data_IF_808810693057
#
_entry.id   IF_808810693057
#
_cell.length_a   1.000
_cell.length_b   1.000
_cell.length_c   1.000
_cell.angle_alpha   90.00
_cell.angle_beta   90.00
_cell.angle_gamma   90.00
#
_symmetry.space_group_name_H-M   'P 1'
#
loop_
_entity.id
_entity.type
_entity.pdbx_description
1 polymer ?
#
# COMPACT_ATOMS: atom_id res chain seq x y z
N UNK A 1 16.72 5.69 5.50
CA UNK A 1 16.81 4.46 5.70
C UNK A 1 15.32 3.67 5.49
N UNK A 2 13.78 3.60 5.86
CA UNK A 2 13.03 3.56 5.77
C UNK A 2 12.49 3.59 3.67
N UNK A 3 12.33 4.90 3.58
CA UNK A 3 12.92 4.71 1.75
C UNK A 3 13.96 3.80 1.38
N UNK A 4 15.17 3.51 1.40
CA UNK A 4 15.93 3.21 0.95
C UNK A 4 14.91 1.07 1.06
N UNK A 5 14.97 0.73 1.95
CA UNK A 5 14.27 -0.53 2.53
C UNK A 5 13.20 -0.68 1.41
N UNK A 6 12.24 0.72 1.47
CA UNK A 6 11.35 0.38 0.43
C UNK A 6 11.64 0.03 -0.75
N UNK A 7 12.90 0.25 -1.02
CA UNK A 7 12.91 0.58 -2.75
C UNK A 7 14.24 -0.67 -2.85
N UNK A 8 14.88 -0.69 -2.28
CA UNK A 8 15.38 -2.46 -2.63
C UNK A 8 14.99 -3.61 -2.08
N UNK A 9 13.74 -3.64 -1.59
CA UNK A 9 13.08 -4.86 -1.69
C UNK A 9 11.61 -5.33 -2.23
N UNK A 10 11.67 -3.90 -2.80
CA UNK A 10 10.48 -4.15 -4.23
C UNK A 10 9.27 -3.96 -2.96
N UNK A 11 8.87 -2.40 -2.11
CA UNK A 11 7.85 -1.97 -1.57
C UNK A 11 7.51 -3.40 -0.56
N UNK A 12 8.19 -4.45 -0.43
CA UNK A 12 7.79 -5.77 0.89
C UNK A 12 7.94 -5.59 2.05
N UNK A 13 9.03 -3.99 2.05
CA UNK A 13 9.44 -3.93 3.70
C UNK A 13 10.29 -5.38 4.45
N UNK A 14 10.98 -6.40 3.46
CA UNK A 14 11.00 -7.45 4.16
C UNK A 14 12.48 -7.43 3.51
N UNK A 15 13.45 -7.92 4.24
CA UNK A 15 15.17 -8.20 3.54
C UNK A 15 14.80 -9.52 2.23
N UNK A 16 15.30 -9.09 1.32
CA UNK A 16 15.28 -9.68 0.11
C UNK A 16 16.78 -10.44 -0.64
N UNK A 17 16.62 -11.20 -1.00
CA UNK A 17 18.24 -11.77 -2.24
C UNK A 17 17.98 -11.16 -3.73
N UNK A 18 19.37 -11.28 -3.82
CA UNK A 18 19.36 -10.28 -4.92
C UNK A 18 18.83 -11.02 -5.86
N UNK A 19 17.95 -10.40 -6.98
CA UNK A 19 17.22 -11.08 -8.33
C UNK A 19 16.37 -12.26 -7.93
N UNK A 20 15.62 -12.13 -6.83
CA UNK A 20 14.69 -13.27 -6.07
C UNK A 20 14.01 -13.42 -7.05
N UNK A 21 13.27 -12.80 -7.92
CA UNK A 21 12.27 -12.88 -9.07
C UNK A 21 12.65 -13.74 -10.14
N UNK A 22 14.07 -14.15 -10.03
CA UNK A 22 14.63 -15.03 -11.14
C UNK A 22 14.72 -16.65 -10.55
N UNK A 23 14.86 -17.85 -11.81
CA UNK A 23 15.20 -18.68 -10.87
C UNK A 23 16.50 -19.37 -10.58
N UNK A 24 16.72 -20.31 -9.64
CA UNK A 24 18.49 -20.12 -9.17
C UNK A 24 19.47 -20.45 -10.37
N UNK A 25 19.08 -21.05 -11.09
CA UNK A 25 20.01 -21.27 -12.05
C UNK A 25 20.63 -20.11 -12.87
N UNK A 26 19.35 -18.94 -13.50
CA UNK A 26 19.66 -18.08 -13.72
C UNK A 26 20.64 -17.06 -12.78
N UNK A 27 19.96 -17.02 -11.32
CA UNK A 27 20.92 -15.91 -10.22
C UNK A 27 22.15 -16.88 -10.70
N UNK A 28 22.28 -17.87 -9.94
CA UNK A 28 24.05 -18.74 -10.05
C UNK A 28 24.45 -18.11 -11.16
N UNK A 29 24.37 -18.23 -12.14
CA UNK A 29 24.89 -17.40 -13.61
C UNK A 29 25.66 -15.97 -13.30
N UNK A 30 24.68 -15.30 -13.19
CA UNK A 30 24.52 -13.80 -12.69
C UNK A 30 25.39 -13.65 -11.80
N UNK A 31 25.84 -14.43 -10.49
CA UNK A 31 26.47 -14.18 -9.80
C UNK A 31 27.45 -14.29 -9.62
N UNK A 32 27.59 -15.22 -10.45
CA UNK A 32 29.52 -15.75 -11.35
C UNK A 32 30.15 -14.84 -11.88
N UNK A 33 29.21 -14.00 -13.31
CA UNK A 33 29.45 -13.45 -13.78
C UNK A 33 29.77 -12.25 -13.12
N UNK A 34 29.46 -11.41 -12.29
CA UNK A 34 29.22 -10.42 -11.60
C UNK A 34 30.09 -10.43 -10.64
N UNK A 35 30.56 -11.77 -9.78
CA UNK A 35 30.56 -11.09 -8.63
C UNK A 35 31.61 -12.37 -8.12
N UNK A 36 32.18 -13.23 -9.13
CA UNK A 36 33.48 -14.11 -8.53
C UNK A 36 34.41 -13.81 -9.45
N UNK A 37 35.70 -13.98 -8.55
CA UNK A 37 37.04 -13.71 -8.97
C UNK A 37 37.60 -14.55 -10.02
N UNK A 38 36.89 -16.12 -10.66
CA UNK A 38 37.64 -16.85 -11.08
C UNK A 38 36.69 -17.15 -12.52
N UNK A 39 35.24 -16.59 -12.30
CA UNK A 39 34.57 -17.12 -13.32
C UNK A 39 33.31 -15.93 -13.93
N UNK A 40 33.46 -14.72 -13.22
CA UNK A 40 33.54 -13.20 -13.92
C UNK A 40 33.89 -12.85 -15.10
N UNK A 41 32.52 -12.51 -16.02
CA UNK A 41 32.14 -12.25 -17.22
C UNK A 41 33.47 -11.70 -17.97
N UNK A 42 34.08 -10.46 -17.21
CA UNK A 42 35.33 -9.96 -17.55
C UNK A 42 36.74 -9.90 -17.14
N UNK A 43 37.76 -9.59 -16.84
CA UNK A 43 39.16 -9.42 -16.11
C UNK A 43 38.57 -8.09 -15.34
N UNK A 44 37.42 -7.33 -15.80
CA UNK A 44 36.98 -6.24 -14.74
C UNK A 44 36.64 -6.42 -13.50
N UNK A 45 35.78 -7.43 -13.66
CA UNK A 45 35.10 -7.69 -12.81
C UNK A 45 35.72 -9.06 -11.87
N UNK A 46 36.44 -9.50 -12.62
CA UNK A 46 37.30 -10.41 -11.38
C UNK A 46 38.29 -9.65 -10.81
N UNK A 47 38.79 -8.59 -11.14
CA UNK A 47 39.56 -7.72 -10.35
C UNK A 47 38.59 -6.93 -9.30
N UNK A 48 37.57 -6.55 -9.69
CA UNK A 48 36.27 -5.83 -9.04
C UNK A 48 36.27 -6.95 -7.71
N UNK A 49 35.82 -8.21 -8.21
CA UNK A 49 35.76 -9.20 -6.71
C UNK A 49 36.93 -9.45 -6.20
N UNK A 50 38.10 -9.55 -6.49
CA UNK A 50 39.05 -9.82 -5.88
C UNK A 50 39.74 -8.55 -4.80
N UNK A 51 39.46 -7.44 -5.21
CA UNK A 51 39.52 -6.09 -4.41
C UNK A 51 38.56 -5.90 -3.22
N UNK A 52 37.56 -6.64 -3.57
CA UNK A 52 36.59 -6.56 -2.54
C UNK A 52 36.39 -7.98 -1.63
N UNK A 53 37.70 -9.09 -1.37
CA UNK A 53 37.57 -10.05 -1.06
C UNK A 53 37.10 -11.41 -1.63
N UNK A 54 36.35 -11.36 -2.14
CA UNK A 54 35.90 -12.33 -3.14
C UNK A 54 37.43 -13.09 -3.37
N UNK A 55 37.76 -14.15 -3.32
CA UNK A 55 39.37 -14.80 -3.37
C UNK A 55 39.16 -16.13 -4.15
N UNK A 56 37.88 -16.73 -4.19
CA UNK A 56 37.75 -18.42 -4.48
C UNK A 56 36.52 -18.83 -5.56
N UNK A 57 36.94 -19.63 -6.47
CA UNK A 57 35.73 -19.60 -7.28
C UNK A 57 34.54 -20.18 -6.51
N UNK A 58 33.28 -19.64 -6.65
CA UNK A 58 32.03 -19.72 -6.16
C UNK A 58 31.96 -18.43 -4.77
N UNK A 59 32.85 -17.63 -4.88
CA UNK A 59 32.27 -16.18 -3.53
C UNK A 59 31.71 -15.94 -4.17
N UNK A 60 31.29 -15.54 -6.03
CA UNK A 60 30.40 -14.69 -6.16
C UNK A 60 28.88 -15.11 -5.91
N UNK A 61 28.92 -16.41 -5.32
CA UNK A 61 27.27 -17.06 -4.82
C UNK A 61 27.25 -17.33 -3.80
N UNK A 62 28.52 -17.16 -3.08
CA UNK A 62 28.38 -16.60 -1.38
C UNK A 62 27.97 -15.44 -1.28
N UNK A 63 28.44 -14.24 -1.39
CA UNK A 63 28.64 -12.90 -1.02
C UNK A 63 28.09 -11.82 -2.48
N UNK A 64 26.56 -12.35 -2.72
CA UNK A 64 25.48 -11.67 -3.69
C UNK A 64 25.05 -10.94 -2.58
N UNK A 65 24.25 -9.99 -3.06
CA UNK A 65 23.29 -8.76 -2.42
C UNK A 65 22.30 -10.07 -1.76
N UNK A 66 22.49 -8.93 -0.66
CA UNK A 66 21.33 -9.66 0.78
C UNK A 66 20.95 -8.49 1.48
N UNK A 67 19.72 -8.81 2.15
CA UNK A 67 18.70 -7.61 2.76
C UNK A 67 18.32 -6.56 2.29
N UNK A 68 18.13 -5.35 3.39
CA UNK A 68 17.71 -3.76 3.03
C UNK A 68 18.60 -3.14 2.30
N UNK A 69 19.97 -3.44 2.56
CA UNK A 69 21.23 -2.45 1.56
C UNK A 69 21.60 -4.13 0.29
N UNK A 70 21.02 -4.57 0.60
CA UNK A 70 21.82 -5.96 -0.83
C UNK A 70 23.32 -5.89 -0.27
N UNK A 71 23.65 -6.37 1.05
CA UNK A 71 24.97 -6.41 1.49
C UNK A 71 25.88 -7.27 0.27
N UNK A 72 26.89 -6.90 -0.59
CA UNK A 72 27.99 -7.55 -1.23
C UNK A 72 28.93 -7.44 -1.24
N UNK A 73 29.81 -8.40 -1.29
CA UNK A 73 31.28 -9.10 -1.58
C UNK A 73 31.46 -9.23 0.21
N UNK A 74 32.64 -10.34 0.17
CA UNK A 74 33.19 -10.64 1.49
C UNK A 74 33.57 -10.16 2.17
N UNK A 75 34.95 -8.89 1.58
CA UNK A 75 34.77 -7.63 2.38
C UNK A 75 33.86 -7.12 3.92
N UNK A 76 32.55 -6.51 3.38
CA UNK A 76 31.55 -5.88 3.80
C UNK A 76 31.09 -7.00 4.51
N UNK A 77 30.52 -8.40 4.51
CA UNK A 77 30.24 -9.38 5.21
C UNK A 77 31.22 -9.47 6.36
N UNK A 78 32.70 -9.79 6.16
CA UNK A 78 33.57 -9.93 7.30
C UNK A 78 33.45 -7.97 8.50
N UNK A 79 33.02 -7.15 7.92
CA UNK A 79 33.00 -6.18 8.45
C UNK A 79 31.72 -6.24 9.44
N UNK A 80 30.40 -6.70 9.04
CA UNK A 80 29.42 -6.83 9.93
C UNK A 80 29.94 -8.23 11.12
N UNK A 81 30.94 -8.64 10.29
CA UNK A 81 30.95 -9.97 11.61
C UNK A 81 32.05 -9.38 12.40
N UNK A 82 32.86 -8.56 12.30
CA UNK A 82 33.74 -8.02 13.55
C UNK A 82 32.51 -7.25 14.40
N UNK A 83 31.43 -6.24 13.40
CA UNK A 83 30.90 -5.51 14.00
C UNK A 83 29.81 -6.24 15.23
N UNK A 84 29.11 -7.30 14.85
CA UNK A 84 27.81 -7.62 15.62
C UNK A 84 28.31 -9.24 16.48
N UNK A 85 29.69 -9.79 15.77
CA UNK A 85 30.06 -11.35 16.73
C UNK A 85 29.17 -11.92 16.07
N UNK A 86 28.56 -12.04 15.14
CA UNK A 86 28.10 -12.92 13.92
C UNK A 86 28.55 -13.37 12.84
N UNK A 87 29.04 -14.62 12.57
CA UNK A 87 29.55 -15.91 11.70
C UNK A 87 28.59 -15.23 10.28
N UNK A 88 28.75 -13.87 9.62
CA UNK A 88 28.81 -13.43 8.49
C UNK A 88 28.97 -14.42 7.02
N UNK A 89 30.19 -14.27 7.52
CA UNK A 89 31.09 -14.97 6.38
C UNK A 89 30.69 -15.85 5.69
N UNK A 90 30.45 -17.18 7.05
CA UNK A 90 29.74 -18.60 6.55
C UNK A 90 28.51 -19.26 6.85
N UNK A 91 27.49 -17.76 7.17
CA UNK A 91 26.47 -18.03 7.27
C UNK A 91 25.69 -16.41 6.99
N UNK A 92 25.77 -16.16 5.71
CA UNK A 92 25.29 -15.05 4.76
C UNK A 92 23.72 -15.06 4.90
N UNK A 93 23.41 -16.25 4.82
CA UNK A 93 21.38 -16.42 5.13
C UNK A 93 21.22 -15.30 6.32
N UNK A 94 21.79 -15.10 7.54
CA UNK A 94 21.49 -14.39 8.30
C UNK A 94 21.11 -13.02 8.31
N UNK A 95 21.87 -12.12 7.31
CA UNK A 95 21.74 -11.09 6.67
C UNK A 95 20.68 -11.01 5.97
N UNK A 96 19.64 -11.68 6.05
CA UNK A 96 18.41 -11.84 5.96
C UNK A 96 17.57 -11.71 6.89
N UNK A 97 17.57 -12.05 8.06
CA UNK A 97 16.97 -12.36 9.08
C UNK A 97 16.69 -11.00 9.86
N UNK A 98 15.46 -10.56 9.87
CA UNK A 98 14.61 -8.97 9.79
C UNK A 98 15.45 -7.96 11.07
N UNK A 99 15.72 -8.39 12.24
CA UNK A 99 16.22 -7.84 13.19
C UNK A 99 17.87 -7.70 12.58
N UNK A 100 18.48 -8.57 12.09
CA UNK A 100 19.83 -8.07 11.64
C UNK A 100 20.12 -7.56 10.54
N UNK A 101 19.22 -7.32 9.46
CA UNK A 101 18.97 -6.44 8.47
C UNK A 101 19.09 -5.24 8.39
N UNK A 102 17.96 -4.75 9.35
CA UNK A 102 17.86 -3.26 9.82
C UNK A 102 19.01 -2.90 11.03
N UNK A 103 20.20 -3.80 11.71
CA UNK A 103 20.72 -3.43 11.97
C UNK A 103 22.13 -2.86 11.21
N UNK A 104 22.56 -3.67 10.58
CA UNK A 104 23.43 -3.61 9.39
C UNK A 104 23.05 -2.18 8.49
N UNK A 105 22.06 -1.93 8.12
CA UNK A 105 21.26 -0.80 7.81
C UNK A 105 21.42 0.07 8.43
N UNK A 106 21.28 0.51 9.39
CA UNK A 106 21.73 1.43 10.73
C UNK A 106 22.92 1.84 10.57
N UNK A 107 23.66 0.65 11.41
CA UNK A 107 25.17 0.76 11.52
C UNK A 107 25.80 1.45 10.10
N UNK A 108 25.73 0.43 8.97
CA UNK A 108 26.49 1.19 7.63
C UNK A 108 26.07 2.46 7.10
N UNK A 109 24.89 3.09 7.62
CA UNK A 109 24.76 4.19 7.12
C UNK A 109 25.13 5.59 8.43
N UNK A 110 25.11 4.90 9.38
CA UNK A 110 25.61 6.22 10.57
C UNK A 110 27.12 5.66 10.44
N UNK A 111 27.74 4.97 10.35
CA UNK A 111 29.37 4.61 10.05
C UNK A 111 30.45 4.88 8.49
N UNK A 112 29.36 5.11 7.90
CA UNK A 112 29.55 5.05 6.56
C UNK A 112 30.37 3.95 6.14
N UNK A 113 29.89 2.66 6.48
CA UNK A 113 30.48 1.17 6.17
C UNK A 113 30.81 1.29 4.79
N UNK A 114 29.94 1.25 3.99
CA UNK A 114 29.37 0.69 2.38
C UNK A 114 29.96 1.54 1.95
N UNK A 115 29.90 2.98 1.62
CA UNK A 115 31.08 4.25 0.68
C UNK A 115 31.52 5.26 1.23
N UNK A 116 32.04 5.18 2.71
CA UNK A 116 32.55 5.79 3.55
C UNK A 116 32.07 7.20 3.64
N UNK A 117 30.30 7.23 3.11
CA UNK A 117 30.02 8.76 3.68
C UNK A 117 28.63 8.15 4.62
N UNK A 118 28.62 9.29 5.76
CA UNK A 118 27.39 9.28 6.43
C UNK A 118 26.35 9.73 6.34
N UNK A 119 25.40 8.90 6.91
CA UNK A 119 24.02 9.66 6.99
C UNK A 119 23.62 10.77 7.30
N UNK A 120 24.76 11.53 8.62
CA UNK A 120 24.81 12.81 9.50
C UNK A 120 25.35 13.52 8.05
N UNK A 121 26.09 13.11 6.85
CA UNK A 121 26.94 14.38 5.87
C UNK A 121 25.52 14.54 5.26
N UNK A 122 24.59 13.99 5.32
CA UNK A 122 23.46 14.81 4.33
C UNK A 122 22.04 15.15 4.66
N UNK A 123 21.61 14.03 6.46
CA UNK A 123 20.48 14.77 7.12
C UNK A 123 21.20 14.55 8.73
N UNK A 124 20.87 15.92 9.11
CA UNK A 124 21.23 16.04 10.62
C UNK A 124 19.89 17.09 10.99
N UNK A 125 20.30 17.55 12.37
CA UNK A 125 19.88 19.28 12.53
C UNK A 125 19.29 19.98 12.29
N UNK A 126 20.47 20.43 11.27
CA UNK A 126 20.22 21.22 10.27
C UNK A 126 20.05 21.34 8.93
N UNK A 127 19.95 20.22 8.21
CA UNK A 127 19.98 19.61 7.11
C UNK A 127 19.04 18.26 6.76
N UNK A 128 18.35 18.38 5.62
CA UNK A 128 17.40 17.41 5.01
C UNK A 128 17.95 17.09 3.81
N UNK A 129 18.48 16.45 2.80
CA UNK A 129 19.50 16.27 1.67
C UNK A 129 18.95 14.92 0.94
N UNK A 130 17.71 14.53 1.04
CA UNK A 130 17.12 12.87 0.73
C UNK A 130 18.05 12.36 -0.23
N UNK A 131 18.13 13.63 -1.12
CA UNK A 131 18.86 13.23 -2.45
C UNK A 131 19.97 12.55 -2.45
N UNK A 132 20.59 13.27 -1.89
CA UNK A 132 22.46 13.01 -1.99
C UNK A 132 22.37 11.94 -0.96
N UNK A 133 21.39 11.78 0.30
CA UNK A 133 22.10 10.64 1.21
C UNK A 133 21.75 9.49 0.38
N UNK A 134 21.30 9.22 -0.43
CA UNK A 134 21.49 7.79 -1.43
C UNK A 134 22.79 7.64 -1.84
N UNK A 135 24.23 8.45 -1.58
CA UNK A 135 25.36 8.16 -1.95
C UNK A 135 25.82 7.38 -0.91
N UNK A 136 25.05 7.33 0.46
CA UNK A 136 25.70 6.30 1.83
C UNK A 136 25.55 4.89 1.23
N UNK A 137 24.40 3.96 0.41
CA UNK A 137 24.44 3.22 -0.35
C UNK A 137 24.83 2.83 -1.19
N UNK A 138 24.53 3.68 -2.48
CA UNK A 138 24.79 3.44 -3.73
C UNK A 138 24.64 4.51 -4.95
N UNK A 139 25.75 5.36 -4.68
CA UNK A 139 25.66 6.83 -5.05
C UNK A 139 24.66 7.26 -5.48
N UNK A 140 24.34 7.67 -6.33
CA UNK A 140 22.78 8.32 -7.23
C UNK A 140 22.00 7.39 -8.03
N UNK A 141 21.79 6.77 -8.01
CA UNK A 141 20.82 5.44 -8.69
C UNK A 141 19.58 5.14 -7.83
N UNK A 142 18.58 5.73 -8.51
CA UNK A 142 17.33 6.08 -8.28
C UNK A 142 16.61 6.86 -7.16
N UNK A 143 18.17 7.74 -7.11
CA UNK A 143 17.79 9.14 -5.68
C UNK A 143 16.73 9.64 -5.69
N UNK A 144 15.81 10.08 -7.05
CA UNK A 144 15.18 11.25 -6.77
C UNK A 144 13.78 10.10 -6.29
N UNK A 145 13.26 8.69 -6.97
CA UNK A 145 12.37 7.89 -6.25
C UNK A 145 12.32 7.95 -5.03
N UNK A 146 13.67 7.45 -4.24
CA UNK A 146 13.78 7.52 -2.93
C UNK A 146 13.54 8.69 -2.19
N UNK A 147 14.09 9.72 -2.67
CA UNK A 147 13.47 11.31 -1.94
C UNK A 147 12.51 11.26 -1.98
N UNK A 148 11.82 10.92 -2.94
CA UNK A 148 9.89 11.19 -3.00
C UNK A 148 9.36 10.30 -1.94
N UNK A 149 9.46 9.03 -1.78
CA UNK A 149 9.25 7.80 -0.79
C UNK A 149 9.82 8.32 0.61
N UNK A 150 10.54 9.07 0.81
CA UNK A 150 11.36 9.77 1.87
C UNK A 150 10.51 10.86 2.57
N UNK A 151 10.59 11.76 1.38
CA UNK A 151 9.40 13.21 1.69
C UNK A 151 8.04 12.55 2.02
N UNK A 152 7.38 11.63 1.96
CA UNK A 152 6.43 11.23 1.75
C UNK A 152 6.15 10.70 3.67
N UNK A 153 7.03 9.85 3.39
CA UNK A 153 7.04 8.74 4.96
C UNK A 153 7.37 9.85 5.69
N UNK A 154 8.55 10.74 5.65
CA UNK A 154 8.54 11.88 6.76
C UNK A 154 7.34 13.02 7.15
N UNK A 155 6.38 13.07 6.12
CA UNK A 155 5.10 13.70 6.25
C UNK A 155 4.39 12.75 6.96
N UNK A 156 4.22 11.56 7.37
CA UNK A 156 3.57 10.35 7.64
C UNK A 156 3.73 10.64 9.06
N UNK A 157 4.93 10.60 9.15
CA UNK A 157 5.36 10.37 11.02
C UNK A 157 5.86 11.28 11.42
N UNK A 158 5.28 12.55 10.52
CA UNK A 158 5.03 13.97 11.79
C UNK A 158 3.68 14.29 11.90
N UNK A 159 2.42 13.20 11.52
CA UNK A 159 0.91 13.52 11.70
C UNK A 159 1.23 13.40 13.74
N UNK A 160 0.81 14.13 14.26
CA UNK A 160 0.39 14.13 15.79
C UNK A 160 -0.72 14.03 16.18
N UNK A 161 -1.96 13.84 15.14
CA UNK A 161 -3.13 13.58 14.66
C UNK A 161 -3.77 13.11 13.33
N UNK A 162 -4.42 11.84 12.90
CA UNK A 162 -4.51 11.80 11.90
C UNK A 162 -5.83 12.37 11.88
N UNK A 163 -6.13 13.56 11.17
CA UNK A 163 -7.35 13.99 11.17
C UNK A 163 -8.17 13.67 9.80
N UNK A 164 -8.79 12.25 9.96
CA UNK A 164 -9.33 11.83 8.93
C UNK A 164 -10.69 12.83 8.19
N UNK A 165 -10.73 13.94 8.59
CA UNK A 165 -12.06 15.31 8.31
C UNK A 165 -11.51 15.50 7.30
N UNK A 166 -10.65 15.58 6.04
CA UNK A 166 -10.82 15.70 4.91
C UNK A 166 -11.55 14.31 3.82
N UNK A 167 -12.49 14.35 3.79
CA UNK A 167 -12.73 13.70 3.07
C UNK A 167 -12.63 13.82 1.48
N UNK A 168 -11.63 13.85 0.63
CA UNK A 168 -11.14 14.45 -0.66
C UNK A 168 -12.83 13.66 -1.42
N UNK A 169 -13.31 14.02 -1.19
CA UNK A 169 -14.95 14.49 -2.25
C UNK A 169 -14.31 14.51 -3.36
N UNK A 170 -14.59 13.15 -4.02
CA UNK A 170 -14.64 12.85 -5.16
C UNK A 170 -15.26 13.41 -6.23
N UNK A 171 -14.88 14.31 -7.20
CA UNK A 171 -16.24 15.12 -8.22
C UNK A 171 -16.38 14.26 -8.98
N UNK A 172 -17.73 14.63 -9.45
CA UNK A 172 -18.50 14.30 -10.50
C UNK A 172 -20.29 13.75 -10.10
N UNK A 173 -20.19 13.20 -8.38
CA UNK A 173 -21.22 13.06 -8.12
C UNK A 173 -21.84 14.08 -6.79
N UNK A 174 -23.13 14.77 -7.48
CA UNK A 174 -23.78 16.20 -6.38
C UNK A 174 -24.61 15.36 -5.41
N UNK A 175 -24.03 15.20 -4.23
CA UNK A 175 -24.65 14.47 -2.87
C UNK A 175 -26.03 15.02 -2.38
N UNK A 176 -25.92 16.32 -3.08
CA UNK A 176 -27.41 17.95 -2.68
C UNK A 176 -28.30 17.55 -3.50
N UNK A 177 -27.91 17.14 -4.50
CA UNK A 177 -28.98 16.87 -5.43
C UNK A 177 -29.54 15.71 -5.58
N UNK A 178 -28.82 14.50 -5.47
CA UNK A 178 -29.59 13.48 -4.89
C UNK A 178 -30.43 13.57 -3.69
N UNK A 179 -29.84 13.65 -2.61
CA UNK A 179 -31.02 13.83 -1.37
C UNK A 179 -32.07 14.56 -1.66
N UNK A 180 -31.93 16.03 -2.66
CA UNK A 180 -32.69 16.66 -2.42
C UNK A 180 -33.96 15.70 -3.62
N UNK A 181 -33.66 14.95 -4.43
CA UNK A 181 -34.60 14.34 -5.42
C UNK A 181 -35.36 13.37 -4.50
N UNK A 182 -34.85 12.39 -3.53
CA UNK A 182 -35.01 11.54 -2.78
C UNK A 182 -36.05 12.25 -1.84
N UNK A 183 -35.84 13.00 -1.06
CA UNK A 183 -36.67 13.17 0.20
C UNK A 183 -38.03 13.79 -0.33
N UNK A 184 -37.71 14.70 -1.66
CA UNK A 184 -38.73 15.16 -2.50
C UNK A 184 -39.99 14.62 -3.26
N UNK A 185 -38.92 13.46 -3.85
CA UNK A 185 -40.43 12.40 -4.09
C UNK A 185 -40.74 11.46 -3.74
N UNK A 186 -39.98 11.43 -2.17
CA UNK A 186 -40.63 10.37 -1.25
C UNK A 186 -42.17 9.98 -1.16
N UNK A 187 -42.83 9.08 -1.16
CA UNK A 187 -44.30 9.04 -1.24
C UNK A 187 -44.83 8.35 0.80
N UNK A 188 -45.96 8.52 0.65
CA UNK A 188 -46.53 8.49 2.04
C UNK A 188 -46.25 7.59 2.93
N UNK A 189 -45.97 5.91 1.83
CA UNK A 189 -45.63 4.98 1.91
C UNK A 189 -44.86 4.15 1.60
N UNK A 190 -44.45 3.11 1.66
CA UNK A 190 -43.97 2.03 0.59
C UNK A 190 -44.58 1.84 -0.50
N UNK A 191 -44.27 1.28 -1.44
CA UNK A 191 -44.71 1.55 -2.77
C UNK A 191 -43.79 0.26 -3.72
N UNK A 192 -43.46 -0.59 -2.88
CA UNK A 192 -42.34 -1.61 -3.33
C UNK A 192 -41.53 -1.41 -4.93
N UNK A 193 -41.21 0.62 -4.55
CA UNK A 193 -39.84 0.95 -5.66
C UNK A 193 -38.80 1.41 -5.16
N UNK A 194 -38.60 0.92 -4.13
CA UNK A 194 -36.81 1.70 -3.63
C UNK A 194 -36.16 1.28 -4.08
N UNK A 195 -35.84 0.57 -5.23
CA UNK A 195 -34.50 0.77 -6.30
C UNK A 195 -34.42 1.13 -7.39
N UNK A 196 -35.86 1.51 -7.57
CA UNK A 196 -36.04 2.31 -8.66
C UNK A 196 -35.76 4.53 -7.96
N UNK A 197 -36.28 4.41 -6.86
CA UNK A 197 -36.29 5.80 -6.02
C UNK A 197 -34.89 6.14 -5.97
N UNK A 198 -33.66 5.11 -5.61
CA UNK A 198 -32.83 5.41 -5.31
C UNK A 198 -31.61 5.31 -6.33
N UNK A 199 -32.39 4.43 -7.45
CA UNK A 199 -31.79 4.87 -8.97
C UNK A 199 -31.79 6.45 -9.70
N UNK A 200 -32.74 7.07 -9.09
CA UNK A 200 -33.49 8.32 -9.82
C UNK A 200 -32.52 9.67 -8.71
N UNK A 201 -32.36 8.95 -7.88
CA UNK A 201 -31.55 10.36 -7.19
C UNK A 201 -30.70 9.79 -7.16
N UNK A 202 -29.93 8.85 -7.88
CA UNK A 202 -28.20 8.91 -8.08
C UNK A 202 -28.13 9.75 -9.66
N UNK A 203 -29.27 9.16 -10.43
CA UNK A 203 -29.24 10.11 -11.72
C UNK A 203 -29.20 11.52 -11.50
N UNK A 204 -30.16 12.09 -10.51
CA UNK A 204 -30.51 13.77 -9.95
C UNK A 204 -29.22 13.85 -9.21
N UNK A 205 -28.16 13.14 -9.23
CA UNK A 205 -26.78 13.56 -8.37
C UNK A 205 -25.86 13.62 -9.71
N UNK A 206 -25.93 13.18 -10.99
CA UNK A 206 -25.21 13.55 -12.54
C UNK A 206 -24.71 11.82 -12.54
N UNK A 207 -24.47 10.94 -12.16
CA UNK A 207 -23.73 9.16 -12.52
C UNK A 207 -25.44 8.98 -13.63
N UNK A 208 -24.79 8.15 -14.36
CA UNK A 208 -25.54 7.50 -15.29
C UNK A 208 -25.25 6.18 -14.59
N UNK A 209 -26.77 5.08 -14.81
CA UNK A 209 -27.17 4.35 -14.14
C UNK A 209 -27.47 3.08 -15.04
N UNK A 210 -26.89 3.01 -16.46
CA UNK A 210 -26.71 2.49 -17.30
C UNK A 210 -26.52 1.11 -16.77
N UNK A 211 -27.01 -0.10 -17.59
CA UNK A 211 -26.41 -1.57 -16.74
C UNK A 211 -26.63 -1.85 -15.12
N UNK A 212 -27.73 -1.09 -14.51
CA UNK A 212 -28.28 -1.05 -13.69
C UNK A 212 -29.19 -2.72 -13.70
N UNK A 213 -29.52 -2.76 -12.01
CA UNK A 213 -29.85 -4.46 -11.54
C UNK A 213 -31.38 -3.58 -11.24
N UNK A 214 -32.62 -4.69 -11.71
CA UNK A 214 -33.75 -4.76 -10.87
C UNK A 214 -34.15 -4.39 -9.36
N UNK A 215 -33.21 -5.95 -8.85
CA UNK A 215 -33.70 -5.98 -7.47
C UNK A 215 -33.15 -4.75 -6.49
N UNK A 216 -32.91 -4.48 -5.69
CA UNK A 216 -32.64 -3.72 -4.17
C UNK A 216 -31.00 -4.63 -3.86
N UNK A 217 -31.38 -5.62 -3.39
CA UNK A 217 -29.93 -6.47 -3.15
C UNK A 217 -28.73 -6.57 -3.84
N UNK A 218 -29.14 -6.30 -5.37
CA UNK A 218 -28.44 -6.35 -6.25
C UNK A 218 -27.03 -5.14 -6.78
N UNK A 219 -27.58 -4.01 -5.74
CA UNK A 219 -27.30 -2.65 -5.84
C UNK A 219 -25.73 -2.88 -5.13
N UNK A 220 -25.56 -3.65 -4.12
CA UNK A 220 -24.34 -3.81 -3.62
C UNK A 220 -22.99 -4.04 -4.25
N UNK A 221 -23.01 -5.26 -5.60
CA UNK A 221 -22.10 -4.98 -6.52
C UNK A 221 -22.20 -3.90 -7.60
N UNK A 222 -23.35 -2.83 -8.14
CA UNK A 222 -23.51 -2.16 -8.89
C UNK A 222 -23.15 -0.62 -8.20
N UNK A 223 -22.91 -0.37 -6.86
CA UNK A 223 -23.06 0.51 -6.50
C UNK A 223 -21.07 0.85 -6.93
N UNK A 224 -20.09 0.23 -6.00
CA UNK A 224 -18.76 0.08 -6.94
C UNK A 224 -18.64 0.90 -7.93
N UNK A 225 -19.22 0.28 -9.00
CA UNK A 225 -19.06 0.20 -10.50
C UNK A 225 -19.39 1.53 -10.94
N UNK A 226 -20.44 2.37 -10.43
CA UNK A 226 -20.46 3.51 -10.33
C UNK A 226 -19.46 4.65 -9.64
N UNK A 227 -18.21 3.46 -8.59
CA UNK A 227 -17.38 4.65 -7.92
C UNK A 227 -17.93 4.76 -6.31
N UNK A 228 -18.82 4.54 -5.56
CA UNK A 228 -18.92 4.35 -4.33
C UNK A 228 -18.19 3.24 -3.65
N UNK A 229 -17.54 3.41 -2.70
CA UNK A 229 -16.82 2.98 -1.88
C UNK A 229 -17.84 2.31 -0.34
N UNK A 230 -17.93 1.07 -0.33
CA UNK A 230 -18.44 0.35 0.76
C UNK A 230 -17.83 0.60 2.08
N UNK A 231 -18.40 1.09 2.77
CA UNK A 231 -17.65 1.71 4.46
C UNK A 231 -18.55 0.70 5.72
N UNK A 232 -18.08 0.39 6.33
CA UNK A 232 -18.27 -0.17 7.98
C UNK A 232 -18.44 1.02 9.02
N UNK A 233 -19.79 1.64 9.39
CA UNK A 233 -20.14 2.49 9.51
C UNK A 233 -21.54 1.83 10.32
N UNK A 234 -21.83 3.34 11.63
CA UNK A 234 -23.05 3.90 12.17
C UNK A 234 -23.32 4.77 12.29
N UNK A 235 -22.24 5.76 11.86
CA UNK A 235 -22.20 6.90 11.65
C UNK A 235 -22.60 7.45 10.75
N UNK A 236 -23.59 7.70 10.01
CA UNK A 236 -24.38 7.86 9.00
C UNK A 236 -23.92 9.46 8.12
N UNK A 237 -23.35 9.61 6.82
CA UNK A 237 -23.36 10.95 6.34
C UNK A 237 -24.45 10.97 5.31
N UNK A 238 -24.84 12.49 4.87
CA UNK A 238 -25.66 12.49 3.86
C UNK A 238 -25.08 12.05 2.62
N UNK A 239 -26.37 11.34 1.73
CA UNK A 239 -25.71 10.69 0.77
C UNK A 239 -25.73 9.07 0.93
N UNK A 240 -25.07 8.71 2.15
CA UNK A 240 -24.92 7.03 2.34
C UNK A 240 -25.94 6.60 1.85
N UNK A 241 -25.56 5.13 1.33
CA UNK A 241 -27.07 4.53 0.64
C UNK A 241 -26.33 3.20 1.02
N UNK A 242 -27.63 2.64 1.76
CA UNK A 242 -27.84 1.17 2.76
C UNK A 242 -28.30 -0.23 1.57
N UNK A 243 -27.85 -1.21 1.08
CA UNK A 243 -28.39 -2.41 0.56
C UNK A 243 -28.60 -3.52 1.37
N UNK A 244 -30.22 -4.30 1.48
CA UNK A 244 -29.96 -4.77 2.19
C UNK A 244 -30.43 -6.43 1.41
N UNK A 245 -29.73 -7.39 1.83
CA UNK A 245 -29.95 -8.72 0.86
C UNK A 245 -31.88 -9.50 0.97
N UNK A 246 -31.75 -10.06 0.52
CA UNK A 246 -32.91 -10.37 0.32
C UNK A 246 -33.09 -11.41 1.51
N UNK A 247 -34.14 -11.05 2.31
CA UNK A 247 -35.00 -12.04 3.46
C UNK A 247 -36.10 -12.81 3.45
N UNK A 248 -36.56 -13.69 4.17
CA UNK A 248 -37.96 -14.41 3.74
C UNK A 248 -39.35 -13.03 3.63
N UNK A 249 -40.11 -13.29 2.50
CA UNK A 249 -40.71 -12.09 2.55
C UNK A 249 -40.91 -10.73 1.31
N UNK A 250 -39.40 -11.15 1.61
CA UNK A 250 -38.54 -9.73 0.59
C UNK A 250 -37.37 -10.13 -0.05
N UNK A 251 -37.79 -10.20 -1.09
CA UNK A 251 -36.89 -11.35 -2.24
C UNK A 251 -35.77 -10.30 -3.11
N UNK A 252 -36.45 -9.47 -3.52
CA UNK A 252 -35.65 -8.26 -3.74
C UNK A 252 -34.96 -7.31 -2.79
N UNK A 253 -34.72 -7.82 -1.25
CA UNK A 253 -33.83 -7.04 -0.70
C UNK A 253 -34.44 -5.58 -0.46
N UNK A 254 -33.86 -4.96 0.37
CA UNK A 254 -34.24 -3.16 0.55
C UNK A 254 -32.97 -2.33 0.12
N UNK A 255 -33.39 -1.11 -0.06
CA UNK A 255 -31.94 -0.02 -0.41
C UNK A 255 -32.33 1.11 0.14
N UNK A 256 -31.89 2.20 0.47
CA UNK A 256 -32.06 3.70 1.07
C UNK A 256 -30.96 4.55 1.11
N UNK A 257 -31.51 5.89 0.48
CA UNK A 257 -30.53 6.86 1.18
C UNK A 257 -30.39 7.49 2.39
N UNK A 258 -29.58 7.66 2.83
CA UNK A 258 -29.23 8.87 4.31
C UNK A 258 -29.53 10.65 3.85
N UNK A 259 -30.68 10.96 4.27
CA UNK A 259 -31.01 11.89 4.03
C UNK A 259 -29.92 13.49 4.81
N UNK A 260 -29.18 12.89 5.78
CA UNK A 260 -28.90 13.59 6.81
C UNK A 260 -28.66 13.31 8.06
N UNK A 261 -30.30 13.01 7.91
CA UNK A 261 -30.90 12.40 9.58
C UNK A 261 -31.98 11.86 9.14
N UNK A 262 -32.23 11.04 8.53
CA UNK A 262 -33.61 9.91 7.90
C UNK A 262 -32.54 8.78 6.81
N UNK A 263 -33.18 7.59 6.61
CA UNK A 263 -33.12 6.90 5.40
C UNK A 263 -34.18 7.37 5.24
N UNK A 264 -34.33 7.28 3.46
CA UNK A 264 -35.12 7.52 2.25
C UNK A 264 -35.10 6.43 1.55
N UNK A 265 -35.96 5.64 0.95
CA UNK A 265 -36.26 5.07 -0.24
C UNK A 265 -37.44 5.08 -1.07
N UNK A 266 -38.11 4.81 -1.34
CA UNK A 266 -39.72 5.24 -2.28
C UNK A 266 -40.12 5.91 -1.25
N UNK A 267 -39.79 6.16 0.35
CA UNK A 267 -40.71 6.55 1.24
C UNK A 267 -39.90 7.35 2.54
N UNK A 268 -40.07 7.83 3.01
CA UNK A 268 -39.20 8.30 4.57
C UNK A 268 -39.18 7.24 5.79
N UNK A 269 -38.18 6.82 6.10
CA UNK A 269 -38.26 6.15 7.18
C UNK A 269 -37.98 6.22 8.44
N UNK A 270 -38.87 5.82 9.56
CA UNK A 270 -38.27 5.87 10.69
C UNK A 270 -37.34 5.19 11.42
N UNK A 271 -36.33 4.58 10.68
CA UNK A 271 -35.09 3.55 10.92
C UNK A 271 -34.77 2.70 9.75
N UNK A 272 -33.60 2.69 9.63
CA UNK A 272 -32.41 1.65 8.74
C UNK A 272 -33.67 0.67 8.34
N UNK A 273 -33.98 -0.11 9.49
CA UNK A 273 -34.65 -0.99 9.09
C UNK A 273 -35.79 -1.12 8.80
N UNK A 274 -36.69 -1.15 7.94
CA UNK A 274 -37.97 -1.11 7.76
C UNK A 274 -38.98 -2.23 7.51
N UNK A 275 -38.40 -3.25 8.51
CA UNK A 275 -39.59 -4.33 8.71
C UNK A 275 -38.24 -5.18 9.07
N UNK A 276 -39.13 -5.25 10.17
CA UNK A 276 -38.97 -6.95 11.10
C UNK A 276 -37.96 -8.22 10.68
N UNK A 277 -38.18 -8.16 9.92
CA UNK A 277 -37.57 -9.53 8.26
C UNK A 277 -36.19 -9.08 8.22
N UNK A 278 -35.83 -7.64 8.29
CA UNK A 278 -34.28 -7.57 8.20
C UNK A 278 -33.61 -7.07 9.69
N UNK A 279 -34.28 -7.45 10.53
CA UNK A 279 -33.34 -7.25 12.16
C UNK A 279 -32.30 -8.13 12.03
N UNK A 280 -31.94 -8.83 11.50
CA UNK A 280 -30.72 -10.31 11.20
C UNK A 280 -30.55 -10.17 9.90
N UNK A 281 -30.92 -9.11 8.99
CA UNK A 281 -30.02 -9.21 7.54
C UNK A 281 -29.03 -8.38 7.72
N UNK A 282 -28.68 -9.30 6.54
CA UNK A 282 -27.23 -8.46 5.85
C UNK A 282 -27.23 -7.38 5.14
N UNK A 283 -26.47 -6.04 5.82
CA UNK A 283 -26.54 -5.16 4.41
C UNK A 283 -25.21 -4.27 4.43
N UNK A 284 -24.95 -3.61 3.97
CA UNK A 284 -23.76 -2.98 2.98
C UNK A 284 -24.18 -1.35 3.23
N UNK A 285 -23.34 -0.95 3.48
CA UNK A 285 -23.50 0.92 3.30
C UNK A 285 -22.09 1.08 2.41
N UNK A 286 -22.74 2.33 1.03
CA UNK A 286 -21.90 2.68 0.39
C UNK A 286 -21.68 3.94 0.39
N UNK A 287 -20.72 4.54 0.74
CA UNK A 287 -20.09 5.98 0.46
C UNK A 287 -19.66 6.90 -1.15
N UNK A 288 -19.85 8.11 -1.37
CA UNK A 288 -19.01 8.56 -2.08
C UNK A 288 -17.97 9.52 -1.40
N UNK A 289 -16.94 8.85 -1.42
CA UNK A 289 -15.46 9.82 -0.84
C UNK A 289 -15.23 9.95 -2.14
#
# INVERSE_FOLDING_TARGET
MLATSKHETGHTFNPVEEANWLSWSARKKYFEDMYDPVLGKNENRKKMAKENGNTEEGDGVKYYGRGFVQLTWKNNYKKMKEKFGIDFVNQQEKTLEHDLAMKILIYGSEEGVFTGLKLSDFINSSKTDYYNARKVINGTDAASSIKEIAEKIEKCLKIEKCECSTIIKKEGYDIDAAVNYIVSNAEPSSISACAKYVRKAIEAGGLSTAGRPVSAKDYDTFLPTLGFSKVETTDYVKGDIVVFDAVQGHQHGHIAMWSGSQWVSDFKQNSIIVNSAYNNGTKSIFRWQ
#
